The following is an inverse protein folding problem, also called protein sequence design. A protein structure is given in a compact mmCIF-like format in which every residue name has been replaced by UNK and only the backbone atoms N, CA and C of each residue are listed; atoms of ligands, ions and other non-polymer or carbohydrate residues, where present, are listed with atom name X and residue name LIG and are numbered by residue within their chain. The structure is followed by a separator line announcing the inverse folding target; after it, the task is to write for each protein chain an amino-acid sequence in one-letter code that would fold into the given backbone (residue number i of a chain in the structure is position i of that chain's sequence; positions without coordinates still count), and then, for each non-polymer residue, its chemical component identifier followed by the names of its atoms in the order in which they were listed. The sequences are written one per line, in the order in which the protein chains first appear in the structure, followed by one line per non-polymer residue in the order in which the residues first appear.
data_IF_409273215672
#
_entry.id   IF_409273215672
#
_cell.length_a   1.000
_cell.length_b   1.000
_cell.length_c   1.000
_cell.angle_alpha   90.00
_cell.angle_beta   90.00
_cell.angle_gamma   90.00
#
_symmetry.space_group_name_H-M   'P 1'
#
loop_
_entity.id
_entity.type
_entity.pdbx_description
1 polymer ?
#
# COMPACT_ATOMS: atom_id res chain seq x y z
N UNK A 1 -14.09 -13.75 16.16
CA UNK A 1 -14.36 -12.07 15.37
C UNK A 1 -14.10 -10.92 16.36
N UNK A 2 -13.33 -10.32 16.40
CA UNK A 2 -13.21 -8.98 16.86
C UNK A 2 -12.90 -8.37 15.68
N UNK A 3 -13.22 -6.55 16.08
CA UNK A 3 -12.16 -5.63 15.45
C UNK A 3 -11.42 -4.62 15.71
N UNK A 4 -10.39 -4.00 15.02
CA UNK A 4 -9.88 -3.21 15.67
C UNK A 4 -9.83 -2.03 14.63
N UNK A 5 -9.89 -0.97 15.17
CA UNK A 5 -10.16 0.69 14.65
C UNK A 5 -8.95 1.18 15.00
N UNK A 6 -8.52 1.80 13.61
CA UNK A 6 -7.04 2.43 13.25
C UNK A 6 -7.28 3.85 12.34
N UNK A 7 -6.50 4.88 12.73
CA UNK A 7 -6.39 5.59 11.64
C UNK A 7 -5.63 5.61 10.40
N UNK A 8 -6.38 5.84 9.69
CA UNK A 8 -5.95 6.18 7.81
C UNK A 8 -6.16 6.93 6.80
N UNK A 9 -5.13 7.55 6.73
CA UNK A 9 -4.78 8.61 5.29
C UNK A 9 -3.97 8.50 4.63
N UNK A 10 -4.31 8.07 3.43
CA UNK A 10 -3.08 7.62 2.13
C UNK A 10 -3.29 7.95 1.06
N UNK A 11 -2.13 8.76 0.33
CA UNK A 11 -1.83 9.27 -1.01
C UNK A 11 -0.86 8.21 -1.87
N UNK A 12 -0.80 8.80 -2.81
CA UNK A 12 0.16 7.83 -3.38
C UNK A 12 1.85 8.42 -3.16
N UNK A 13 1.54 9.60 -2.81
CA UNK A 13 3.00 10.02 -1.68
C UNK A 13 2.77 10.29 -0.61
N UNK A 14 3.83 9.82 0.14
CA UNK A 14 3.78 10.55 1.79
C UNK A 14 3.27 12.14 1.50
N UNK A 15 4.15 12.74 0.96
CA UNK A 15 4.25 14.65 0.48
C UNK A 15 2.78 15.01 0.56
N UNK A 16 2.01 14.00 -0.48
CA UNK A 16 0.38 14.34 -0.55
C UNK A 16 -0.49 13.90 0.75
N UNK A 17 -0.22 12.77 0.95
CA UNK A 17 -0.76 12.35 2.62
C UNK A 17 -1.01 13.87 3.59
N UNK A 18 0.56 14.26 3.58
CA UNK A 18 0.92 14.83 4.57
C UNK A 18 -0.08 16.32 4.20
N UNK A 19 0.10 16.60 2.97
CA UNK A 19 -0.56 17.93 2.65
C UNK A 19 -1.83 18.09 2.91
N UNK A 20 -2.75 16.59 2.31
CA UNK A 20 -3.90 16.53 2.54
C UNK A 20 -4.58 16.83 3.91
N UNK A 21 -3.98 16.18 4.51
CA UNK A 21 -4.31 16.04 6.49
C UNK A 21 -4.33 17.82 6.94
N UNK A 22 -3.75 18.57 6.17
CA UNK A 22 -3.44 20.19 6.67
C UNK A 22 -4.77 20.79 6.48
N UNK A 23 -5.96 19.75 6.02
CA UNK A 23 -7.23 20.13 5.75
C UNK A 23 -7.79 20.05 7.14
N UNK A 24 -7.74 19.16 7.41
CA UNK A 24 -8.68 19.22 9.15
C UNK A 24 -7.89 18.74 10.33
N UNK A 25 -6.51 18.54 9.81
CA UNK A 25 -6.04 17.58 11.37
C UNK A 25 -6.08 18.57 12.66
N UNK A 26 -5.90 19.74 12.55
CA UNK A 26 -5.00 20.92 13.41
C UNK A 26 -6.75 20.45 14.64
N UNK A 27 -8.19 21.29 13.89
CA UNK A 27 -9.08 20.98 14.58
C UNK A 27 -9.60 20.05 15.00
N UNK A 28 -8.68 18.80 14.66
CA UNK A 28 -9.20 17.55 15.10
C UNK A 28 -8.01 17.30 16.36
N UNK A 29 -7.20 17.63 16.41
CA UNK A 29 -6.22 17.69 17.52
C UNK A 29 -6.43 18.79 18.81
N UNK A 30 -7.38 19.85 18.47
CA UNK A 30 -7.47 20.83 19.38
C UNK A 30 -8.45 19.93 20.15
N UNK A 31 -9.57 19.23 19.52
CA UNK A 31 -10.67 18.39 19.53
C UNK A 31 -10.68 17.71 20.94
N UNK A 32 -9.27 16.57 20.78
CA UNK A 32 -8.83 15.64 21.29
C UNK A 32 -8.15 16.08 22.54
N UNK A 33 -7.45 16.68 22.68
CA UNK A 33 -6.34 17.51 23.80
C UNK A 33 -7.63 18.01 24.56
N UNK A 34 -8.55 18.96 24.28
CA UNK A 34 -9.26 19.69 24.99
C UNK A 34 -10.33 18.80 25.80
N UNK A 35 -11.03 18.15 25.14
CA UNK A 35 -12.69 17.53 25.06
C UNK A 35 -12.30 15.97 25.67
N UNK A 36 -11.71 15.18 24.48
CA UNK A 36 -10.97 13.73 24.69
C UNK A 36 -10.08 13.46 26.08
N UNK A 37 -9.85 13.47 26.82
CA UNK A 37 -8.92 12.80 27.69
C UNK A 37 -8.14 11.81 27.37
N UNK A 38 -7.18 11.91 26.87
CA UNK A 38 -6.55 11.08 26.17
C UNK A 38 -5.14 11.73 26.00
N UNK A 39 -4.27 11.38 27.56
CA UNK A 39 -2.99 11.36 28.03
C UNK A 39 -1.65 11.47 26.35
N UNK A 40 -2.04 10.42 26.26
CA UNK A 40 -1.50 10.05 25.40
C UNK A 40 -1.27 10.59 23.89
N UNK A 41 -2.10 11.67 23.51
CA UNK A 41 -2.04 12.76 22.66
C UNK A 41 -1.92 14.21 22.94
N UNK A 42 -1.05 14.13 24.48
CA UNK A 42 -0.52 15.53 24.80
C UNK A 42 0.53 15.77 23.94
N UNK A 43 0.78 17.02 22.62
CA UNK A 43 1.42 17.30 21.67
C UNK A 43 2.58 18.19 22.44
N UNK A 44 3.99 18.03 22.27
CA UNK A 44 4.97 19.28 23.23
C UNK A 44 4.54 20.69 21.89
N UNK A 45 4.17 20.97 20.85
CA UNK A 45 3.61 21.64 20.12
C UNK A 45 2.55 22.08 19.10
N UNK A 46 2.23 22.98 18.62
CA UNK A 46 0.88 23.02 17.47
C UNK A 46 1.28 22.96 16.09
N UNK A 47 2.53 22.65 15.53
CA UNK A 47 2.99 22.58 14.54
C UNK A 47 2.42 20.69 14.05
N UNK A 48 1.89 21.29 12.93
CA UNK A 48 0.98 20.34 12.14
C UNK A 48 1.87 19.24 11.73
N UNK A 49 2.95 19.04 11.21
CA UNK A 49 4.28 18.23 10.83
C UNK A 49 4.46 16.97 12.40
N UNK A 50 4.66 17.52 13.41
CA UNK A 50 4.70 16.79 14.65
C UNK A 50 3.49 16.01 14.73
N UNK A 51 2.14 16.80 14.49
CA UNK A 51 0.74 15.54 14.86
C UNK A 51 1.11 14.47 13.75
N UNK A 52 1.32 14.78 12.90
CA UNK A 52 1.47 13.44 11.66
C UNK A 52 2.64 12.58 12.30
N UNK A 53 3.83 13.09 12.36
CA UNK A 53 4.61 11.98 13.13
C UNK A 53 4.56 11.34 14.73
N UNK A 54 3.30 11.79 15.28
CA UNK A 54 2.90 11.32 16.75
C UNK A 54 1.90 10.01 16.38
N UNK A 55 1.04 10.62 15.27
CA UNK A 55 0.03 9.30 14.48
C UNK A 55 1.08 8.04 14.19
N UNK A 56 2.03 8.89 13.61
CA UNK A 56 2.67 7.65 12.85
C UNK A 56 3.33 6.92 13.58
N UNK A 57 4.12 7.50 14.68
CA UNK A 57 4.94 7.03 15.51
C UNK A 57 4.51 5.88 16.67
N UNK A 58 3.35 6.67 17.31
CA UNK A 58 3.15 5.76 18.16
C UNK A 58 2.01 4.75 17.64
N UNK A 59 1.83 4.38 17.04
CA UNK A 59 1.24 3.08 15.94
C UNK A 59 -0.37 3.52 16.16
N UNK A 60 -0.65 4.86 16.00
CA UNK A 60 -2.44 4.79 16.81
C UNK A 60 -2.97 4.94 15.12
N UNK A 61 -1.91 5.05 14.10
CA UNK A 61 -2.30 4.76 12.62
C UNK A 61 -1.21 4.95 11.43
N UNK A 62 -1.27 5.30 10.30
CA UNK A 62 -0.93 5.90 9.06
C UNK A 62 -1.36 7.15 8.37
N UNK A 63 -0.32 7.91 8.30
CA UNK A 63 -0.61 9.17 7.42
C UNK A 63 0.29 9.14 6.35
N UNK A 64 0.05 8.58 5.07
CA UNK A 64 1.42 8.28 4.37
C UNK A 64 0.97 7.20 3.51
N UNK A 65 1.86 6.33 2.33
CA UNK A 65 1.44 6.14 1.61
C UNK A 65 0.79 4.44 1.71
N UNK A 66 0.27 3.31 0.59
CA UNK A 66 -0.23 2.27 0.56
C UNK A 66 0.53 1.37 1.58
N UNK A 67 2.18 1.51 1.12
CA UNK A 67 2.97 0.51 1.65
C UNK A 67 2.98 0.41 3.33
N UNK A 68 3.59 1.80 3.81
CA UNK A 68 2.93 2.45 5.34
C UNK A 68 1.49 1.59 5.88
N UNK A 69 0.52 1.84 4.91
CA UNK A 69 -0.48 1.31 5.81
C UNK A 69 -0.45 0.01 5.60
N UNK A 70 0.28 -0.92 4.72
CA UNK A 70 0.55 -2.31 4.47
C UNK A 70 1.13 -2.67 5.75
N UNK A 71 2.06 -1.92 6.46
CA UNK A 71 3.38 -2.44 7.07
C UNK A 71 2.82 -2.21 8.83
N UNK A 72 1.75 -1.01 8.73
CA UNK A 72 0.83 -0.93 10.04
C UNK A 72 -0.39 -1.67 10.33
N UNK A 73 -0.61 -2.85 9.10
CA UNK A 73 -1.68 -4.03 9.24
C UNK A 73 -1.15 -5.01 9.71
N UNK A 74 -0.05 -5.28 9.07
CA UNK A 74 0.86 -6.63 9.32
C UNK A 74 1.28 -6.14 10.76
N UNK A 75 1.72 -5.50 11.17
CA UNK A 75 2.12 -5.00 12.78
C UNK A 75 0.98 -5.43 13.99
N UNK A 76 -0.10 -4.54 13.52
CA UNK A 76 -1.40 -4.69 14.22
C UNK A 76 -1.75 -6.23 14.46
N UNK A 77 -1.87 -6.90 13.15
CA UNK A 77 -1.70 -8.43 12.80
C UNK A 77 -0.51 -9.22 13.96
N UNK A 78 0.35 -8.92 13.64
CA UNK A 78 1.50 -9.74 14.24
C UNK A 78 1.12 -9.51 15.80
N UNK A 79 1.31 -8.74 16.60
CA UNK A 79 0.92 -7.94 17.92
C UNK A 79 -0.30 -8.59 18.46
N UNK A 80 -1.22 -8.75 17.86
CA UNK A 80 -2.95 -8.69 18.45
C UNK A 80 -2.89 -10.87 18.09
N UNK A 81 -2.04 -11.26 17.54
CA UNK A 81 -2.21 -12.75 17.13
C UNK A 81 -3.47 -12.95 16.61
N UNK A 82 -3.80 -11.67 15.82
CA UNK A 82 -5.03 -11.99 14.27
C UNK A 82 -6.15 -10.92 15.28
N UNK A 83 -6.83 -10.39 14.03
CA UNK A 83 -8.10 -10.41 14.30
C UNK A 83 -8.83 -10.43 13.41
N UNK A 84 -10.39 -9.93 12.80
CA UNK A 84 -11.56 -10.46 12.36
C UNK A 84 -11.43 -9.07 11.23
N UNK A 85 -11.11 -8.15 11.68
CA UNK A 85 -11.52 -6.96 10.67
C UNK A 85 -10.79 -5.84 11.13
N UNK A 86 -10.46 -4.71 10.07
CA UNK A 86 -9.82 -3.62 10.43
C UNK A 86 -10.86 -2.19 9.82
N UNK A 87 -11.13 -1.64 11.40
CA UNK A 87 -12.26 -0.47 10.88
C UNK A 87 -11.60 0.68 10.67
N UNK A 88 -12.21 1.90 9.87
CA UNK A 88 -10.83 3.19 9.44
C UNK A 88 -12.10 3.71 10.86
N UNK A 89 -11.22 4.83 11.38
CA UNK A 89 -11.90 5.94 12.41
C UNK A 89 -12.15 7.00 10.96
N UNK A 90 -13.55 7.47 11.04
CA UNK A 90 -13.70 9.19 10.28
C UNK A 90 -12.94 9.68 11.54
N UNK A 91 -12.30 10.85 10.98
CA UNK A 91 -11.43 11.92 11.39
C UNK A 91 -11.24 13.02 10.74
N UNK A 92 -12.19 13.17 9.28
CA UNK A 92 -12.20 14.95 9.02
C UNK A 92 -10.83 15.28 8.85
N UNK A 93 -9.53 14.51 8.48
CA UNK A 93 -8.29 15.24 8.68
C UNK A 93 -8.43 15.88 6.95
N UNK A 94 -8.69 15.26 6.31
CA UNK A 94 -8.58 15.47 4.47
C UNK A 94 -9.97 16.02 3.96
N UNK A 95 -9.86 16.69 2.86
CA UNK A 95 -11.71 17.17 2.23
C UNK A 95 -12.15 15.90 1.58
N UNK A 96 -13.67 15.79 1.06
CA UNK A 96 -14.04 14.41 0.54
C UNK A 96 -13.52 13.97 -0.67
N UNK A 97 -13.00 14.62 -1.43
CA UNK A 97 -12.39 14.18 -2.85
C UNK A 97 -11.25 13.40 -1.98
N UNK A 98 -10.27 13.70 -1.18
CA UNK A 98 -8.97 13.31 -0.85
C UNK A 98 -9.27 12.10 0.45
N UNK A 99 -10.18 12.04 1.05
CA UNK A 99 -10.58 11.25 2.19
C UNK A 99 -11.16 9.61 1.04
N UNK A 100 -12.22 10.10 -0.09
CA UNK A 100 -12.49 8.96 -0.77
C UNK A 100 -11.05 8.47 -1.47
N UNK A 101 -10.22 9.27 -2.01
CA UNK A 101 -9.05 8.73 -2.90
C UNK A 101 -8.88 7.40 -1.93
N UNK A 102 -8.03 8.02 -0.13
CA UNK A 102 -7.75 7.46 0.40
C UNK A 102 -8.18 6.00 0.53
N UNK A 103 -9.45 6.34 0.64
CA UNK A 103 -10.21 5.31 1.01
C UNK A 103 -10.57 3.79 -0.66
N UNK A 104 -10.17 4.35 -1.47
CA UNK A 104 -9.91 3.30 -2.97
C UNK A 104 -8.60 2.94 -2.92
N UNK A 105 -7.45 3.49 -2.60
CA UNK A 105 -6.07 3.53 -2.32
C UNK A 105 -6.03 2.10 -1.58
N UNK A 106 -6.79 2.38 -0.32
CA UNK A 106 -6.78 1.62 0.72
C UNK A 106 -7.10 -0.12 0.14
N UNK A 107 -8.53 0.22 -0.31
CA UNK A 107 -9.27 -1.25 -1.11
C UNK A 107 -8.34 -1.70 -2.10
N UNK A 108 -7.66 -1.12 -2.82
CA UNK A 108 -7.02 -1.60 -3.57
C UNK A 108 -5.80 -2.31 -3.68
N UNK A 109 -4.60 -1.57 -2.75
CA UNK A 109 -3.43 -1.60 -2.49
C UNK A 109 -2.81 -1.93 -1.39
N UNK A 110 -4.36 -2.22 -0.65
CA UNK A 110 -3.77 -2.62 0.94
C UNK A 110 -4.81 -3.69 1.13
N UNK A 111 -6.06 -3.76 1.40
CA UNK A 111 -6.79 -5.13 1.14
C UNK A 111 -6.40 -6.50 0.65
N UNK A 112 -6.18 -6.70 -0.48
CA UNK A 112 -5.37 -7.97 -1.46
C UNK A 112 -4.59 -8.69 -0.72
N UNK A 113 -3.62 -8.24 -0.65
CA UNK A 113 -2.72 -8.38 0.57
C UNK A 113 -2.98 -9.23 1.67
N UNK A 114 -3.80 -9.08 2.33
CA UNK A 114 -3.69 -9.69 3.35
C UNK A 114 -5.00 -10.81 2.99
N UNK A 115 -5.87 -10.93 2.20
CA UNK A 115 -6.78 -11.42 1.66
C UNK A 115 -6.51 -12.37 0.34
N UNK A 116 -4.95 -12.43 0.69
CA UNK A 116 -4.88 -14.14 -0.41
C UNK A 116 -5.19 -13.75 -2.09
N UNK A 117 -6.15 -12.63 -2.27
CA UNK A 117 -6.59 -12.18 -3.43
C UNK A 117 -5.29 -12.04 -4.80
N UNK A 118 -4.35 -11.21 -3.88
CA UNK A 118 -2.93 -10.78 -4.44
C UNK A 118 -1.80 -12.25 -5.04
N UNK A 119 -1.93 -13.21 -4.21
CA UNK A 119 -0.86 -13.93 -4.39
C UNK A 119 -0.53 -14.91 -5.06
N UNK A 120 -1.88 -15.81 -5.96
CA UNK A 120 -1.30 -16.12 -7.70
C UNK A 120 -0.84 -15.14 -8.53
N UNK A 121 -1.43 -13.91 -8.64
CA UNK A 121 -0.58 -13.00 -9.80
C UNK A 121 0.94 -12.55 -9.35
N UNK A 122 1.28 -12.82 -8.26
CA UNK A 122 3.09 -12.54 -7.22
C UNK A 122 3.46 -13.66 -7.80
N UNK A 123 2.84 -14.96 -7.54
CA UNK A 123 2.89 -16.11 -7.68
C UNK A 123 3.50 -16.44 -9.64
N UNK A 124 2.62 -15.97 -10.09
CA UNK A 124 2.37 -16.36 -11.53
C UNK A 124 3.17 -15.39 -12.07
N UNK A 125 3.76 -13.97 -11.85
CA UNK A 125 4.84 -12.87 -12.19
C UNK A 125 6.23 -13.69 -11.44
N UNK A 126 6.55 -14.24 -10.26
CA UNK A 126 7.54 -14.97 -10.10
C UNK A 126 8.28 -16.02 -10.69
N UNK A 127 7.10 -17.43 -11.22
CA UNK A 127 7.16 -18.25 -11.97
C UNK A 127 8.14 -17.75 -13.61
N UNK A 128 6.96 -16.69 -14.01
CA UNK A 128 7.56 -16.11 -15.34
C UNK A 128 9.09 -16.09 -15.45
N UNK A 129 9.59 -14.49 -14.53
CA UNK A 129 10.95 -13.96 -14.31
C UNK A 129 11.45 -15.27 -14.06
N UNK A 130 11.08 -15.95 -13.06
CA UNK A 130 12.53 -17.55 -13.47
C UNK A 130 12.52 -17.82 -14.30
N UNK A 131 11.66 -18.48 -15.22
CA UNK A 131 11.34 -18.86 -16.47
C UNK A 131 11.95 -18.20 -17.72
N UNK A 132 12.43 -16.95 -17.44
CA UNK A 132 12.54 -15.96 -18.79
C UNK A 132 13.66 -16.35 -19.52
N UNK A 133 14.47 -16.47 -19.02
CA UNK A 133 16.46 -16.98 -19.68
C UNK A 133 15.80 -17.77 -19.94
N UNK A 134 15.22 -19.27 -19.56
CA UNK A 134 15.40 -20.45 -20.65
C UNK A 134 14.51 -20.24 -21.65
N UNK A 135 13.10 -20.08 -21.69
CA UNK A 135 12.22 -19.37 -22.42
C UNK A 135 13.11 -18.41 -23.86
N UNK A 136 13.80 -17.97 -23.28
CA UNK A 136 14.21 -16.51 -23.94
C UNK A 136 15.84 -17.79 -24.89
N UNK A 137 16.32 -18.28 -24.41
CA UNK A 137 17.21 -19.38 -24.77
C UNK A 137 16.50 -20.07 -25.99
N UNK A 138 15.31 -20.94 -25.94
CA UNK A 138 14.33 -21.55 -26.58
C UNK A 138 14.17 -20.76 -27.89
N UNK A 139 13.57 -19.42 -27.76
CA UNK A 139 13.18 -18.60 -28.24
C UNK A 139 14.35 -18.56 -29.25
N UNK A 140 15.39 -18.23 -29.25
CA UNK A 140 16.50 -17.66 -29.85
C UNK A 140 16.90 -19.21 -30.63
N UNK A 141 16.98 -20.62 -29.80
CA UNK A 141 17.61 -21.78 -30.92
C UNK A 141 16.00 -22.04 -31.67
N UNK A 142 15.13 -21.86 -31.83
CA UNK A 142 13.67 -21.66 -33.16
C UNK A 142 14.27 -20.75 -34.08
N UNK A 143 14.25 -19.61 -33.73
CA UNK A 143 14.28 -18.32 -34.85
C UNK A 143 15.74 -18.96 -35.38
N UNK A 144 16.63 -19.51 -35.04
CA UNK A 144 18.02 -19.62 -35.63
C UNK A 144 17.71 -20.66 -36.50
N UNK A 145 16.73 -21.89 -36.20
CA UNK A 145 16.37 -22.86 -36.57
C UNK A 145 15.80 -22.59 -37.85
N UNK A 146 14.48 -21.69 -37.74
CA UNK A 146 14.18 -21.28 -38.76
C UNK A 146 14.99 -20.68 -40.36
N UNK A 147 15.77 -19.60 -39.08
CA UNK A 147 16.98 -19.19 -40.10
C UNK A 147 17.46 -19.61 -41.34
N UNK A 148 17.91 -21.08 -40.91
CA UNK A 148 18.84 -22.06 -41.17
C UNK A 148 17.90 -22.74 -42.41
N UNK A 149 17.03 -23.48 -41.80
CA UNK A 149 15.78 -23.95 -42.61
C UNK A 149 15.56 -23.15 -44.04
N UNK A 150 15.10 -21.63 -43.65
CA UNK A 150 14.97 -21.13 -45.08
C UNK A 150 16.09 -20.34 -45.73
N UNK A 151 16.99 -20.57 -45.10
CA UNK A 151 18.65 -20.55 -46.25
C UNK A 151 18.43 -21.79 -46.87
N UNK A 152 18.60 -23.04 -46.77
CA UNK A 152 18.37 -24.24 -47.58
C UNK A 152 17.41 -24.35 -48.73
N UNK A 153 16.23 -24.07 -47.99
CA UNK A 153 15.25 -24.31 -48.84
C UNK A 153 15.04 -23.21 -50.11
N UNK A 154 15.99 -22.04 -50.20
CA UNK A 154 16.41 -20.80 -50.99
C UNK A 154 17.69 -21.53 -51.82
N UNK A 155 18.74 -22.10 -50.88
CA UNK A 155 20.24 -23.23 -51.86
C UNK A 155 19.58 -23.95 -52.77
N UNK A 156 18.54 -24.89 -52.44
CA UNK A 156 18.17 -26.17 -52.88
C UNK A 156 17.24 -25.43 -54.63
N UNK A 157 16.84 -24.52 -54.40
CA UNK A 157 16.27 -24.11 -55.50
C UNK A 157 17.33 -23.34 -56.52
N UNK A 158 18.18 -23.40 -56.19
CA UNK A 158 19.15 -22.75 -57.31
C UNK A 158 20.22 -23.67 -58.25
#
# INVERSE_FOLDING_TARGET
NWSLVSLFHIAETEKQAREDVKFGMEPWFRYFQKVAAFPQMEMPGEQIDEMIDVINGNGAGVIGTPEQARAQVQRMWDQSGGFGCVLHMGHEWANPAATKRSAELFAAEVMPHFQGQAQPTLDAAARASDAREGLAESQNQAVGHMTKKYQDELNAKK
#
